data_IF_473056012920
#
_entry.id   IF_473056012920
#
_cell.length_a   1.000
_cell.length_b   1.000
_cell.length_c   1.000
_cell.angle_alpha   90.00
_cell.angle_beta   90.00
_cell.angle_gamma   90.00
#
_symmetry.space_group_name_H-M   'P 1'
#
loop_
_entity.id
_entity.type
_entity.pdbx_description
1 polymer ?
#
# COMPACT_ATOMS: atom_id res chain seq x y z
N UNK A 1 5.70 -4.00 6.79
CA UNK A 1 5.05 -3.99 7.51
C UNK A 1 3.44 -4.29 6.86
N UNK A 2 3.07 -3.17 5.85
CA UNK A 2 1.43 -3.73 5.47
C UNK A 2 1.60 -4.83 4.04
N UNK A 3 3.16 -4.40 3.47
CA UNK A 3 2.53 -5.23 1.87
C UNK A 3 3.17 -6.66 2.33
N UNK A 4 3.76 -6.87 3.68
CA UNK A 4 3.60 -8.21 4.43
C UNK A 4 2.27 -8.72 4.48
N UNK A 5 1.72 -7.80 5.25
CA UNK A 5 0.38 -7.92 5.25
C UNK A 5 -0.39 -8.44 4.28
N UNK A 6 -0.81 -7.91 3.08
CA UNK A 6 -1.24 -7.99 2.32
C UNK A 6 -1.12 -9.41 1.88
N UNK A 7 -0.03 -9.85 1.58
CA UNK A 7 0.52 -11.36 1.00
C UNK A 7 -0.10 -11.95 2.10
N UNK A 8 0.11 -11.94 3.69
CA UNK A 8 -0.51 -12.81 4.27
C UNK A 8 -2.10 -12.94 4.09
N UNK A 9 -2.68 -11.68 3.46
CA UNK A 9 -4.31 -11.85 3.23
C UNK A 9 -4.82 -12.63 2.19
N UNK A 10 -4.18 -13.12 1.37
CA UNK A 10 -3.92 -13.70 -0.29
C UNK A 10 -3.79 -12.92 -1.42
N UNK A 11 -3.29 -11.55 -1.26
CA UNK A 11 -2.92 -10.64 -2.39
C UNK A 11 -1.77 -10.63 -2.52
N UNK A 12 -1.13 -11.27 -3.75
CA UNK A 12 -0.42 -11.09 -4.36
C UNK A 12 0.43 -10.39 -5.29
N UNK A 13 1.50 -9.94 -4.33
CA UNK A 13 2.32 -8.78 -5.09
C UNK A 13 2.98 -8.86 -6.02
N UNK A 14 3.20 -8.61 -7.26
CA UNK A 14 3.93 -8.46 -8.38
C UNK A 14 5.06 -7.63 -8.31
N UNK A 15 5.17 -6.79 -8.49
CA UNK A 15 5.68 -5.53 -7.97
C UNK A 15 5.43 -4.59 -7.23
N UNK A 16 6.60 -3.45 -6.79
CA UNK A 16 6.22 -2.67 -5.87
C UNK A 16 7.18 -1.71 -6.34
N UNK A 17 6.91 -0.16 -6.14
CA UNK A 17 8.15 1.01 -6.93
C UNK A 17 7.74 2.06 -5.53
N UNK A 18 8.64 2.54 -5.19
CA UNK A 18 9.21 3.90 -4.08
C UNK A 18 8.68 5.11 -4.73
N UNK A 19 8.07 5.88 -4.18
CA UNK A 19 8.15 7.24 -4.96
C UNK A 19 8.57 8.63 -4.14
N UNK A 20 8.60 9.82 -4.52
CA UNK A 20 8.52 11.00 -3.38
C UNK A 20 9.98 11.14 -3.06
N UNK A 21 10.45 11.72 -2.33
CA UNK A 21 11.29 12.22 -1.38
C UNK A 21 12.58 11.04 -1.06
N UNK A 22 12.05 9.73 -0.66
CA UNK A 22 12.48 8.43 -0.30
C UNK A 22 13.36 8.02 -1.11
N UNK A 23 12.36 8.20 -2.89
CA UNK A 23 12.98 7.75 -3.41
C UNK A 23 14.60 8.23 -3.76
N UNK A 24 14.43 9.66 -3.69
CA UNK A 24 15.61 10.74 -4.05
C UNK A 24 16.37 10.28 -3.08
N UNK A 25 16.37 9.91 -1.94
CA UNK A 25 16.96 10.21 -0.48
C UNK A 25 17.28 11.73 0.11
N UNK A 26 16.18 12.90 -0.54
CA UNK A 26 15.85 14.28 0.27
C UNK A 26 14.62 13.91 1.26
N UNK A 27 14.22 12.89 1.79
CA UNK A 27 13.47 12.96 2.79
C UNK A 27 13.86 13.68 4.04
N UNK A 28 12.70 14.46 4.38
CA UNK A 28 12.69 15.27 5.79
C UNK A 28 11.63 14.12 6.95
N UNK A 29 12.33 14.47 8.20
CA UNK A 29 11.58 13.94 9.10
C UNK A 29 9.57 14.14 9.13
N UNK A 30 9.24 14.92 8.00
CA UNK A 30 7.75 14.77 7.96
C UNK A 30 7.14 13.81 6.37
N UNK A 31 8.65 13.75 5.59
CA UNK A 31 8.02 13.11 4.16
C UNK A 31 7.21 11.78 4.48
N UNK A 32 5.95 12.09 3.19
CA UNK A 32 5.65 10.87 3.08
C UNK A 32 6.11 9.96 2.38
N UNK A 33 5.36 8.45 2.70
CA UNK A 33 6.66 7.46 1.83
C UNK A 33 5.25 6.98 0.74
N UNK A 34 5.27 7.02 -0.51
CA UNK A 34 4.33 6.85 -1.43
C UNK A 34 4.87 5.78 -2.04
N UNK A 35 4.07 4.28 -1.90
CA UNK A 35 4.57 3.05 -3.05
C UNK A 35 3.37 3.14 -3.99
N UNK A 36 3.54 2.60 -5.42
CA UNK A 36 2.58 2.10 -6.01
C UNK A 36 2.89 0.47 -6.10
N UNK A 37 1.67 -0.11 -6.15
CA UNK A 37 1.94 -2.11 -5.79
C UNK A 37 1.08 -2.26 -7.49
N UNK A 38 1.29 -3.35 -7.90
CA UNK A 38 0.47 -3.82 -8.73
C UNK A 38 0.67 -5.55 -8.50
N UNK A 39 -0.49 -5.91 -8.55
CA UNK A 39 -1.34 -6.75 -7.99
C UNK A 39 -2.10 -7.46 -8.87
N UNK A 40 -2.23 -8.85 -9.48
CA UNK A 40 -3.19 -9.59 -10.20
C UNK A 40 -4.43 -10.37 -9.03
N UNK A 41 -4.02 -10.01 -7.52
CA UNK A 41 -4.87 -10.41 -6.86
C UNK A 41 -6.22 -9.24 -6.36
N UNK A 42 -6.18 -7.79 -7.40
CA UNK A 42 -7.06 -6.87 -6.93
C UNK A 42 -7.68 -6.92 -8.32
N UNK A 43 -9.09 -6.98 -7.55
CA UNK A 43 -10.39 -6.54 -8.50
C UNK A 43 -10.20 -5.24 -9.24
N UNK A 44 -11.12 -5.14 -10.40
CA UNK A 44 -11.56 -3.88 -10.56
C UNK A 44 -12.79 -3.10 -10.26
N UNK A 45 -13.34 -3.59 -8.92
CA UNK A 45 -14.30 -2.83 -8.27
C UNK A 45 -13.24 -1.99 -6.96
N UNK A 46 -12.95 -0.85 -7.55
CA UNK A 46 -12.11 -0.35 -6.45
C UNK A 46 -12.92 0.31 -4.69
N UNK A 47 -14.16 0.22 -5.41
CA UNK A 47 -14.92 0.29 -3.43
C UNK A 47 -14.57 -0.94 -3.05
N UNK A 48 -15.04 -2.01 -3.19
CA UNK A 48 -14.07 -3.04 -2.86
C UNK A 48 -13.15 -3.38 -2.31
N UNK A 49 -12.51 -3.32 -3.16
CA UNK A 49 -10.82 -3.26 -2.91
C UNK A 49 -10.46 -2.20 -2.00
N UNK A 50 -10.83 -0.97 -1.81
CA UNK A 50 -10.47 0.11 -1.28
C UNK A 50 -10.91 -0.15 0.44
N UNK A 51 -12.14 -0.43 0.02
CA UNK A 51 -12.85 -1.17 1.89
C UNK A 51 -11.75 -2.51 2.08
N UNK A 52 -11.59 -3.20 1.62
CA UNK A 52 -10.80 -4.68 2.15
C UNK A 52 -9.46 -4.01 2.60
N UNK A 53 -8.47 -3.11 1.58
CA UNK A 53 -7.25 -2.73 1.85
C UNK A 53 -7.13 -1.66 3.02
N UNK A 54 -8.22 -0.55 3.21
CA UNK A 54 -8.69 -0.08 4.83
C UNK A 54 -8.30 -0.77 5.92
N UNK A 55 -9.53 -1.85 5.64
CA UNK A 55 -9.56 -3.12 6.86
C UNK A 55 -8.15 -3.38 7.34
N UNK A 56 -7.21 -3.88 6.20
CA UNK A 56 -6.17 -4.76 6.03
C UNK A 56 -4.86 -3.49 6.76
N UNK A 57 -5.24 -2.23 6.34
CA UNK A 57 -4.23 -1.10 6.86
C UNK A 57 -4.87 -0.78 8.46
N UNK A 58 -5.97 -0.89 8.94
CA UNK A 58 -6.36 -0.07 9.89
C UNK A 58 -5.74 -0.98 11.44
N UNK A 59 -5.73 -2.24 11.48
CA UNK A 59 -5.12 -3.46 11.79
C UNK A 59 -3.40 -3.28 11.96
N UNK A 60 -2.89 -2.57 11.41
CA UNK A 60 -1.38 -2.07 11.25
C UNK A 60 -1.25 -0.68 11.58
N UNK A 61 -1.78 0.13 11.33
CA UNK A 61 -1.61 1.63 11.76
C UNK A 61 -2.13 2.90 11.01
N UNK A 62 -3.26 3.61 11.69
CA UNK A 62 -4.17 4.67 10.81
C UNK A 62 -3.67 5.75 9.90
N UNK A 63 -1.96 5.58 9.53
CA UNK A 63 -1.33 6.62 8.57
C UNK A 63 -1.30 6.09 7.45
N UNK A 64 -1.55 4.81 7.27
CA UNK A 64 -1.57 4.15 6.25
C UNK A 64 -3.03 4.37 5.20
N UNK A 65 -3.14 4.68 4.00
CA UNK A 65 -4.12 5.16 3.23
C UNK A 65 -3.65 4.59 1.71
N UNK A 66 -4.37 3.24 1.71
CA UNK A 66 -4.71 2.70 0.24
C UNK A 66 -5.26 3.10 -0.68
N UNK A 67 -4.90 3.17 -1.99
CA UNK A 67 -5.90 3.94 -3.13
C UNK A 67 -5.96 3.13 -4.56
N UNK A 68 -6.71 2.36 -4.30
CA UNK A 68 -6.86 1.43 -5.81
C UNK A 68 -7.42 1.75 -7.22
#
# INVERSE_FOLDING_TARGET
MFLCRVGEKGINIDSAYLFGSFAKGNEGQWSDIDIAVISSGISEDRLEERVRLMLIASDIDNRIEPVP
#
